data_IF_325651284035
#
_entry.id   IF_325651284035
#
_cell.length_a   1.000
_cell.length_b   1.000
_cell.length_c   1.000
_cell.angle_alpha   90.00
_cell.angle_beta   90.00
_cell.angle_gamma   90.00
#
_symmetry.space_group_name_H-M   'P 1'
#
loop_
_entity.id
_entity.type
_entity.pdbx_description
1 polymer ?
#
# COMPACT_ATOMS: atom_id res chain seq x y z
N UNK A 1 -25.79 -14.98 3.48
CA UNK A 1 -24.86 -14.79 2.93
C UNK A 1 -24.30 -13.38 3.89
N UNK A 2 -24.04 -13.15 5.05
CA UNK A 2 -23.35 -11.19 5.03
C UNK A 2 -21.60 -11.40 4.27
N UNK A 3 -22.01 -10.31 3.39
CA UNK A 3 -21.20 -9.87 2.30
C UNK A 3 -19.95 -9.83 3.47
N UNK A 4 -18.64 -10.07 3.72
CA UNK A 4 -17.49 -9.72 4.52
C UNK A 4 -17.71 -7.52 4.28
N UNK A 5 -18.37 -7.20 5.38
CA UNK A 5 -17.71 -5.74 5.43
C UNK A 5 -16.25 -5.17 5.60
N UNK A 6 -16.14 -4.08 5.68
CA UNK A 6 -14.55 -3.41 5.70
C UNK A 6 -14.13 -2.38 5.68
N UNK A 7 -13.00 -1.89 5.50
CA UNK A 7 -12.62 -0.40 4.82
C UNK A 7 -11.32 -0.46 4.59
N UNK A 8 -11.26 -0.03 3.40
CA UNK A 8 -9.48 0.59 2.55
C UNK A 8 -9.18 1.59 2.77
N UNK A 9 -7.74 1.78 2.73
CA UNK A 9 -7.01 3.24 3.03
C UNK A 9 -6.05 2.99 2.04
N UNK A 10 -5.96 4.23 1.27
CA UNK A 10 -4.82 4.15 -0.09
C UNK A 10 -3.60 5.53 0.81
N UNK A 11 -2.93 5.13 0.48
CA UNK A 11 -1.93 6.50 0.82
C UNK A 11 -1.04 7.30 -0.40
N UNK A 12 -1.65 7.93 -0.78
CA UNK A 12 -1.56 8.33 -2.74
C UNK A 12 -0.17 8.47 -2.21
N UNK A 13 1.06 8.62 -3.70
CA UNK A 13 1.64 9.35 -4.20
C UNK A 13 1.69 10.67 -3.84
N UNK A 14 2.03 11.40 -3.05
CA UNK A 14 2.01 13.09 -3.46
C UNK A 14 2.80 13.50 -4.25
N UNK A 15 3.59 13.32 -4.89
CA UNK A 15 3.86 13.76 -5.62
C UNK A 15 3.11 14.12 -7.41
N UNK A 16 1.88 13.01 -6.98
CA UNK A 16 1.21 12.84 -7.74
C UNK A 16 -0.01 13.36 -7.28
N UNK A 17 -0.66 12.80 -6.57
CA UNK A 17 -2.22 13.12 -5.70
C UNK A 17 -2.06 13.69 -4.58
N UNK A 18 -1.82 15.20 -4.93
CA UNK A 18 -2.55 15.71 -3.44
C UNK A 18 -3.37 15.43 -2.69
N UNK A 19 -3.80 14.42 -1.93
CA UNK A 19 -4.74 13.93 -0.92
C UNK A 19 -4.05 12.94 0.16
N UNK A 20 -4.27 13.57 0.91
CA UNK A 20 -3.80 12.90 2.56
C UNK A 20 -4.02 11.26 2.62
N UNK A 21 -5.10 11.32 2.21
CA UNK A 21 -5.83 9.29 1.96
C UNK A 21 -6.82 9.32 1.47
N UNK A 22 -6.95 8.10 0.85
CA UNK A 22 -8.59 7.98 0.29
C UNK A 22 -8.77 6.61 0.55
N UNK A 23 -10.22 6.77 1.48
CA UNK A 23 -10.76 6.19 2.42
C UNK A 23 -12.24 5.63 1.77
N UNK A 24 -12.10 4.42 2.08
CA UNK A 24 -13.45 3.60 1.49
C UNK A 24 -14.08 2.83 2.19
N UNK A 25 -15.47 2.38 2.62
CA UNK A 25 -16.01 1.48 3.13
C UNK A 25 -16.15 0.14 2.25
N UNK A 26 -15.87 -0.80 2.31
CA UNK A 26 -16.23 -1.94 1.64
C UNK A 26 -16.87 -2.83 1.26
N UNK A 27 -18.43 -3.32 1.21
CA UNK A 27 -19.24 -4.29 1.39
C UNK A 27 -19.15 -5.56 1.17
N UNK A 28 -18.28 -6.04 0.18
CA UNK A 28 -17.83 -7.18 -0.78
C UNK A 28 -16.59 -7.43 -0.61
N UNK A 29 -15.98 -6.49 -1.25
CA UNK A 29 -14.31 -6.85 -1.67
C UNK A 29 -13.45 -5.58 -1.98
N UNK A 30 -11.83 -5.76 -1.04
CA UNK A 30 -11.49 -4.42 -0.71
C UNK A 30 -11.37 -4.23 -2.35
N UNK A 31 -10.98 -4.73 -3.45
CA UNK A 31 -10.53 -4.43 -4.56
C UNK A 31 -11.73 -3.76 -5.77
N UNK A 32 -12.97 -3.37 -4.77
CA UNK A 32 -13.89 -2.68 -5.39
C UNK A 32 -13.03 -1.47 -5.05
N UNK A 33 -12.56 -0.74 -3.55
CA UNK A 33 -12.45 0.65 -3.59
C UNK A 33 -10.86 0.85 -4.38
N UNK A 34 -9.79 -0.19 -4.54
CA UNK A 34 -8.70 0.14 -5.43
C UNK A 34 -9.04 0.54 -7.20
N UNK A 35 -10.11 -0.27 -7.34
CA UNK A 35 -10.63 0.15 -8.72
C UNK A 35 -11.21 1.57 -8.30
N UNK A 36 -12.21 2.03 -7.66
CA UNK A 36 -12.34 3.31 -7.38
C UNK A 36 -11.49 4.44 -7.37
N UNK A 37 -10.24 4.35 -6.69
CA UNK A 37 -9.42 4.81 -6.33
C UNK A 37 -7.98 4.78 -8.16
N UNK A 38 -8.36 3.88 -8.43
CA UNK A 38 -7.78 3.88 -9.94
C UNK A 38 -8.30 4.63 -10.85
N UNK A 39 -9.57 4.65 -11.21
CA UNK A 39 -10.48 5.44 -12.16
C UNK A 39 -10.53 6.55 -11.69
N UNK A 40 -10.42 6.98 -10.13
CA UNK A 40 -10.61 8.51 -9.98
C UNK A 40 -9.01 9.30 -9.66
N UNK A 41 -8.16 8.61 -10.13
CA UNK A 41 -6.66 8.99 -10.51
C UNK A 41 -5.93 8.70 -11.69
N UNK A 42 -7.24 7.46 -12.45
CA UNK A 42 -6.86 7.30 -13.60
C UNK A 42 -4.95 6.64 -13.80
N UNK A 43 -5.32 5.98 -12.66
CA UNK A 43 -4.10 4.74 -12.84
C UNK A 43 -3.92 4.08 -13.79
N UNK A 44 -3.31 3.47 -14.55
CA UNK A 44 -3.54 2.55 -15.73
C UNK A 44 -3.74 1.40 -15.16
N UNK A 45 -4.38 0.45 -13.98
CA UNK A 45 -4.90 -0.57 -13.71
C UNK A 45 -6.48 -0.95 -14.21
N UNK A 46 -6.45 -1.75 -14.80
CA UNK A 46 -7.92 -2.64 -15.05
C UNK A 46 -8.27 -3.48 -14.44
N UNK A 47 -8.07 -3.55 -13.32
CA UNK A 47 -8.52 -5.23 -12.29
C UNK A 47 -9.85 -4.94 -12.29
N UNK A 48 -10.52 -6.15 -12.28
CA UNK A 48 -11.96 -6.34 -12.14
C UNK A 48 -11.95 -7.04 -10.54
N UNK A 49 -13.27 -7.55 -10.28
CA UNK A 49 -13.97 -8.13 -9.24
C UNK A 49 -13.02 -9.36 -8.89
N UNK A 50 -12.62 -9.92 -10.11
CA UNK A 50 -12.05 -11.13 -10.07
C UNK A 50 -10.62 -11.31 -9.40
N UNK A 51 -9.93 -10.13 -9.38
CA UNK A 51 -8.22 -10.04 -9.27
C UNK A 51 -8.11 -9.76 -8.11
N UNK A 52 -9.25 -9.59 -7.15
CA UNK A 52 -9.37 -9.62 -5.66
C UNK A 52 -7.69 -10.04 -5.19
N UNK A 53 -7.54 -11.37 -5.36
CA UNK A 53 -6.28 -12.03 -5.02
C UNK A 53 -4.42 -11.78 -5.79
N UNK A 54 -4.89 -11.51 -7.10
CA UNK A 54 -3.99 -11.07 -8.10
C UNK A 54 -3.19 -9.56 -7.76
N UNK A 55 -4.51 -8.52 -7.79
CA UNK A 55 -3.95 -7.25 -7.63
C UNK A 55 -3.03 -6.73 -6.71
N UNK A 56 -2.89 -7.47 -5.29
CA UNK A 56 -1.50 -6.87 -4.82
C UNK A 56 -0.32 -7.47 -5.20
N UNK A 57 -0.47 -8.28 -5.90
CA UNK A 57 0.76 -8.77 -6.78
C UNK A 57 0.99 -8.08 -7.35
N UNK A 58 0.09 -7.47 -8.70
CA UNK A 58 0.45 -6.81 -9.51
C UNK A 58 0.69 -5.71 -8.92
N UNK A 59 0.21 -4.60 -7.83
CA UNK A 59 0.25 -3.72 -7.66
C UNK A 59 1.74 -3.68 -6.72
N UNK A 60 2.01 -4.32 -6.50
CA UNK A 60 3.79 -4.84 -5.43
C UNK A 60 4.45 -4.54 -6.76
N UNK A 61 4.47 -5.53 -7.94
CA UNK A 61 5.23 -5.48 -9.04
C UNK A 61 6.02 -4.43 -9.61
N UNK A 62 4.91 -3.07 -9.45
CA UNK A 62 5.06 -2.00 -10.06
C UNK A 62 5.99 -1.11 -9.17
N UNK A 63 6.28 -1.82 -7.69
CA UNK A 63 7.00 -1.18 -6.78
C UNK A 63 6.47 -0.64 -5.64
N UNK A 64 5.25 -0.79 -5.56
CA UNK A 64 4.35 -0.18 -4.20
C UNK A 64 4.34 -1.39 -3.32
N UNK A 65 4.00 -0.58 -2.58
CA UNK A 65 3.64 -1.66 -0.87
C UNK A 65 2.62 -1.79 -0.49
N UNK A 66 2.34 -3.21 -0.61
CA UNK A 66 0.95 -3.23 -0.09
C UNK A 66 0.61 -4.10 1.11
N UNK A 67 -0.37 -3.72 2.25
CA UNK A 67 -0.30 -4.07 3.43
C UNK A 67 -1.81 -4.99 3.18
N UNK A 68 -2.32 -5.93 3.78
CA UNK A 68 -3.48 -6.37 3.88
C UNK A 68 -3.73 -7.24 5.08
N UNK A 69 -4.46 -6.64 5.97
CA UNK A 69 -4.99 -6.75 7.33
C UNK A 69 -6.50 -7.29 7.41
N UNK A 70 -6.63 -7.97 8.35
CA UNK A 70 -7.99 -8.56 8.66
C UNK A 70 -8.18 -8.11 10.07
N UNK A 71 -9.51 -7.25 10.38
CA UNK A 71 -10.49 -7.66 11.55
C UNK A 71 -11.27 -7.85 11.65
N UNK A 72 -12.06 -8.38 12.87
CA UNK A 72 -13.06 -8.94 12.61
C UNK A 72 -14.66 -8.14 12.14
N UNK A 73 -14.57 -7.03 11.62
CA UNK A 73 -15.31 -5.78 10.75
C UNK A 73 -14.41 -6.06 9.34
N UNK A 74 -13.57 -6.45 9.00
CA UNK A 74 -13.35 -6.43 7.40
C UNK A 74 -11.95 -6.38 7.19
N UNK A 75 -11.40 -6.49 6.18
CA UNK A 75 -10.11 -6.43 5.45
C UNK A 75 -9.71 -4.88 5.32
N UNK A 76 -8.63 -4.25 6.11
CA UNK A 76 -7.92 -3.09 5.56
C UNK A 76 -6.60 -3.49 4.52
N UNK A 77 -7.17 -2.90 3.50
CA UNK A 77 -5.88 -2.43 2.04
C UNK A 77 -4.82 -1.19 1.97
N UNK A 78 -3.52 -1.27 2.80
CA UNK A 78 -2.65 0.09 2.80
C UNK A 78 -2.34 -0.70 1.48
N UNK A 79 -2.43 0.73 0.51
CA UNK A 79 -1.29 1.06 -0.84
C UNK A 79 -0.29 2.15 -0.40
N UNK A 80 1.28 1.58 -0.42
CA UNK A 80 1.97 2.77 -0.06
C UNK A 80 2.96 2.65 -1.20
N UNK A 81 2.94 3.87 -1.68
CA UNK A 81 3.69 4.25 -3.30
C UNK A 81 5.10 3.82 -2.96
N UNK A 82 5.74 3.46 -4.41
CA UNK A 82 7.36 3.13 -4.56
C UNK A 82 8.37 4.12 -3.83
N UNK A 83 8.22 5.37 -4.19
CA UNK A 83 8.54 6.87 -3.29
C UNK A 83 8.13 6.02 -2.01
N UNK A 84 8.51 6.70 -1.05
CA UNK A 84 7.98 6.73 0.18
C UNK A 84 8.44 8.20 0.95
N UNK A 85 7.43 9.03 1.07
CA UNK A 85 7.94 10.89 1.56
C UNK A 85 7.51 10.41 3.33
N UNK A 86 7.71 11.30 4.17
CA UNK A 86 7.56 11.38 5.52
C UNK A 86 6.43 11.52 5.61
N UNK A 87 5.35 11.68 4.99
CA UNK A 87 3.77 11.90 5.29
C UNK A 87 3.38 10.68 5.21
N UNK A 88 4.16 9.71 4.22
CA UNK A 88 3.46 8.64 4.26
C UNK A 88 4.37 7.76 5.32
N UNK A 89 5.71 7.68 5.60
CA UNK A 89 5.65 7.18 6.82
C UNK A 89 5.00 6.81 8.02
N UNK A 90 5.01 8.49 8.10
CA UNK A 90 4.29 9.15 9.62
C UNK A 90 3.20 8.24 9.69
N UNK A 91 2.75 7.94 8.65
CA UNK A 91 1.16 7.69 8.58
C UNK A 91 1.23 6.20 8.76
N UNK A 92 2.01 5.17 8.82
CA UNK A 92 2.16 4.01 8.97
C UNK A 92 2.61 3.73 10.44
N UNK A 93 3.71 4.61 11.10
CA UNK A 93 3.93 4.84 12.33
C UNK A 93 2.87 5.06 13.53
N UNK A 94 2.08 6.43 12.95
CA UNK A 94 0.92 6.45 13.71
C UNK A 94 -0.19 5.69 13.32
N UNK A 95 -0.25 5.03 12.65
CA UNK A 95 -1.63 4.00 12.58
C UNK A 95 -0.88 2.33 13.02
N UNK A 96 0.46 2.39 13.26
CA UNK A 96 1.02 1.02 13.46
C UNK A 96 0.30 -0.09 15.43
N UNK A 97 -0.02 0.90 15.94
CA UNK A 97 -0.41 0.21 17.22
C UNK A 97 -1.85 -0.32 16.75
N UNK A 98 -2.84 0.59 15.94
CA UNK A 98 -3.81 -0.03 15.53
C UNK A 98 -3.48 -0.83 14.84
N UNK A 99 -2.82 -0.80 13.93
CA UNK A 99 -1.98 -2.08 12.65
C UNK A 99 -2.42 -3.16 13.29
N UNK A 100 -1.27 -3.49 14.68
CA UNK A 100 -0.58 -4.58 15.47
C UNK A 100 -2.12 -4.95 16.26
N UNK A 101 -2.90 -4.40 16.06
CA UNK A 101 -4.35 -5.10 17.28
C UNK A 101 -5.04 -5.85 15.83
N UNK A 102 -5.14 -6.07 14.98
CA UNK A 102 -5.38 -6.65 13.65
C UNK A 102 -4.82 -7.95 12.90
N UNK A 103 -4.96 -9.19 12.54
CA UNK A 103 -4.45 -10.50 12.05
C UNK A 103 -3.75 -9.95 10.72
N UNK A 104 -2.79 -10.13 10.72
CA UNK A 104 -1.91 -9.18 9.29
C UNK A 104 -1.88 -10.51 8.17
N UNK A 105 -2.68 -10.43 7.54
CA UNK A 105 -3.22 -11.46 6.11
C UNK A 105 -1.64 -11.40 5.12
N UNK A 106 -0.96 -10.25 5.03
CA UNK A 106 0.07 -10.25 4.26
C UNK A 106 0.61 -8.82 3.90
N UNK A 107 1.65 -8.45 3.88
CA UNK A 107 2.55 -7.95 3.61
C UNK A 107 3.17 -8.25 1.39
N UNK A 108 3.05 -7.14 0.95
CA UNK A 108 3.79 -7.52 -0.01
C UNK A 108 5.00 -6.05 -0.43
N UNK A 109 5.71 -6.65 -1.53
CA UNK A 109 6.68 -5.73 -2.02
C UNK A 109 7.45 -6.12 -3.01
N UNK A 110 7.97 -5.03 -3.19
CA UNK A 110 8.98 -5.18 -4.42
C UNK A 110 10.31 -5.70 -4.09
N UNK A 111 11.09 -7.07 -4.37
CA UNK A 111 12.61 -7.43 -4.50
C UNK A 111 13.14 -7.47 -5.55
N UNK A 112 13.98 -6.69 -5.80
CA UNK A 112 15.19 -6.68 -7.02
C UNK A 112 15.78 -7.92 -7.21
N UNK A 113 15.54 -8.42 -8.19
CA UNK A 113 16.23 -9.97 -8.36
C UNK A 113 17.15 -9.53 -9.96
N UNK A 114 18.39 -10.07 -10.48
CA UNK A 114 19.37 -10.28 -10.92
C UNK A 114 18.45 -10.65 -12.50
N UNK A 115 16.98 -10.47 -12.75
CA UNK A 115 16.34 -11.63 -13.79
C UNK A 115 14.92 -10.49 -13.72
N UNK A 116 14.70 -9.27 -13.09
CA UNK A 116 13.91 -8.52 -12.85
C UNK A 116 13.50 -8.21 -11.98
N UNK A 117 12.15 -7.10 -11.66
CA UNK A 117 11.44 -7.38 -10.07
C UNK A 117 10.70 -8.45 -9.83
N UNK A 118 10.46 -8.67 -8.94
CA UNK A 118 9.41 -9.81 -8.35
C UNK A 118 8.68 -9.20 -7.12
N UNK A 119 7.46 -9.51 -7.11
CA UNK A 119 6.68 -9.17 -6.06
C UNK A 119 7.02 -10.15 -4.81
N UNK A 120 6.88 -9.80 -3.52
CA UNK A 120 7.61 -10.82 -2.60
C UNK A 120 6.63 -10.59 -1.48
N UNK A 121 6.57 -11.86 -0.98
CA UNK A 121 5.82 -11.32 0.78
C UNK A 121 6.22 -10.97 1.73
N UNK A 122 6.22 -9.82 2.39
CA UNK A 122 6.94 -9.32 4.14
C UNK A 122 5.89 -9.74 4.54
N UNK A 123 6.54 -10.51 5.85
CA UNK A 123 6.25 -10.92 6.81
C UNK A 123 6.03 -10.13 7.84
N UNK A 124 5.06 -9.64 8.96
CA UNK A 124 4.91 -9.01 10.07
C UNK A 124 5.05 -7.70 9.81
N UNK A 125 4.20 -6.85 10.62
CA UNK A 125 4.32 -5.33 10.45
C UNK A 125 5.87 -4.70 11.02
N UNK A 126 6.54 -5.20 11.62
CA UNK A 126 7.75 -4.72 12.13
C UNK A 126 8.39 -4.58 10.34
N UNK A 127 8.47 -5.70 9.70
CA UNK A 127 9.31 -5.67 8.41
C UNK A 127 8.62 -4.88 7.29
N UNK A 128 7.74 -4.42 7.19
CA UNK A 128 6.87 -3.54 6.44
C UNK A 128 7.33 -2.07 7.14
N UNK A 129 6.91 -1.72 8.22
CA UNK A 129 7.47 -0.60 8.73
C UNK A 129 9.16 -0.35 8.38
N UNK A 130 10.03 -1.14 8.58
CA UNK A 130 11.31 -1.35 8.28
C UNK A 130 11.42 -1.17 6.54
N UNK A 131 10.34 -1.37 5.85
CA UNK A 131 10.51 -1.46 4.16
C UNK A 131 9.95 -0.06 3.87
N UNK A 132 9.02 0.73 4.83
CA UNK A 132 8.78 1.78 4.63
C UNK A 132 10.40 2.78 4.72
N UNK A 133 10.72 2.60 6.32
CA UNK A 133 11.82 3.67 6.69
C UNK A 133 13.34 3.94 5.84
N UNK A 134 13.20 2.16 5.13
CA UNK A 134 14.57 2.18 4.03
C UNK A 134 13.75 3.50 2.92
N UNK A 135 12.78 3.25 2.26
CA UNK A 135 12.20 3.81 1.15
C UNK A 135 12.20 4.98 1.08
N UNK A 136 12.28 5.51 2.50
CA UNK A 136 11.94 7.17 2.86
C UNK A 136 13.26 7.41 2.96
N UNK A 137 14.25 6.88 3.77
CA UNK A 137 15.17 7.61 3.78
C UNK A 137 16.25 7.61 2.29
N UNK A 138 15.64 7.16 1.18
CA UNK A 138 16.60 7.01 0.00
C UNK A 138 15.51 8.05 -0.70
N UNK A 139 14.31 8.61 -0.51
CA UNK A 139 13.64 9.39 -0.97
C UNK A 139 14.10 10.77 -0.13
N UNK A 140 14.74 11.00 0.95
CA UNK A 140 15.17 12.29 1.89
C UNK A 140 16.88 12.02 1.06
N UNK A 141 17.59 11.43 1.15
CA UNK A 141 18.61 11.24 0.07
C UNK A 141 19.01 12.10 -0.96
N UNK A 142 17.58 11.61 -1.58
CA UNK A 142 17.63 11.81 -3.49
C UNK A 142 16.89 13.46 -3.36
N UNK A 143 16.35 13.90 -2.59
CA UNK A 143 15.93 15.27 -2.43
C UNK A 143 17.21 16.21 -1.55
N UNK A 144 17.76 15.60 -1.00
CA UNK A 144 18.81 16.50 -0.63
C UNK A 144 19.98 16.27 -1.48
N UNK A 145 20.36 15.83 -2.00
CA UNK A 145 21.31 15.16 -3.74
C UNK A 145 20.93 16.62 -4.83
N UNK A 146 19.22 16.82 -4.87
CA UNK A 146 19.13 17.77 -5.92
C UNK A 146 19.32 19.41 -5.46
N UNK A 147 19.72 19.70 -4.16
CA UNK A 147 20.02 20.57 -4.04
C UNK A 147 21.49 20.73 -3.32
N UNK A 148 22.16 19.80 -3.63
CA UNK A 148 24.17 19.94 -3.16
C UNK A 148 24.58 20.19 -4.62
N UNK A 149 24.03 20.22 -5.66
CA UNK A 149 24.51 20.34 -7.46
C UNK A 149 24.46 22.00 -7.59
#
# INVERSE_FOLDING_TARGET
MLGMKGSVYIIPDENKILEDEFYQEVKKDHIEAFIAFSDKYKLDYNFTSEDSTTAPYVVAKDGHLVVKIEEDSGLVVCYIPKVVTDRQANWIHANSEKITKYTLVGGFGLKEAANGNDAVRIKGLDNIIRACDIRNMYYEKKEVDKYVR
#
